data_IF_201660019732
#
_entry.id   IF_201660019732
#
_cell.length_a   1.000
_cell.length_b   1.000
_cell.length_c   1.000
_cell.angle_alpha   90.00
_cell.angle_beta   90.00
_cell.angle_gamma   90.00
#
_symmetry.space_group_name_H-M   'P 1'
#
loop_
_entity.id
_entity.type
_entity.pdbx_description
1 polymer ?
#
# COMPACT_ATOMS: atom_id res chain seq x y z
N UNK A 1 72.40 1.66 -2.35
CA UNK A 1 71.47 2.54 -1.54
C UNK A 1 69.95 2.68 -2.82
N UNK A 2 69.09 1.92 -2.13
CA UNK A 2 68.17 1.20 -3.23
C UNK A 2 66.78 2.03 -2.28
N UNK A 3 66.37 3.12 -2.58
CA UNK A 3 64.87 3.43 -2.07
C UNK A 3 63.94 3.03 -2.80
N UNK A 4 63.35 2.03 -1.88
CA UNK A 4 61.37 1.68 -2.20
C UNK A 4 60.62 2.70 -2.40
N UNK A 5 59.90 3.24 -3.60
CA UNK A 5 59.10 3.58 -3.83
C UNK A 5 58.05 3.33 -3.01
N UNK A 6 57.15 4.19 -2.08
CA UNK A 6 55.79 3.51 -1.60
C UNK A 6 54.58 4.22 -3.05
N UNK A 7 53.93 2.68 -3.26
CA UNK A 7 52.57 3.12 -4.21
C UNK A 7 51.57 3.37 -2.76
N UNK A 8 50.88 4.79 -3.15
CA UNK A 8 49.52 5.41 -2.47
C UNK A 8 48.46 4.35 -3.05
N UNK A 9 47.72 3.61 -2.21
CA UNK A 9 46.81 2.77 -2.67
C UNK A 9 45.53 3.70 -2.24
N UNK A 10 44.91 4.64 -3.58
CA UNK A 10 43.70 4.86 -2.88
C UNK A 10 42.87 4.14 -2.48
N UNK A 11 42.13 4.07 -1.43
CA UNK A 11 40.90 3.85 -0.95
C UNK A 11 39.67 3.37 -1.73
N UNK A 12 38.99 2.72 -1.57
CA UNK A 12 37.50 2.16 -2.68
C UNK A 12 36.63 3.05 -2.65
N UNK A 13 36.34 4.13 -3.85
CA UNK A 13 34.91 4.81 -3.64
C UNK A 13 33.90 4.16 -3.45
N UNK A 14 33.60 4.89 -2.49
CA UNK A 14 31.99 4.45 -2.21
C UNK A 14 30.85 4.99 -3.18
N UNK A 15 29.74 3.80 -3.74
CA UNK A 15 29.00 3.95 -4.91
C UNK A 15 28.59 4.79 -4.37
N UNK A 16 28.16 5.87 -5.39
CA UNK A 16 27.12 7.07 -5.69
C UNK A 16 25.91 6.56 -5.46
N UNK A 17 25.22 6.72 -4.28
CA UNK A 17 23.78 6.59 -5.12
C UNK A 17 22.44 7.41 -5.92
N UNK A 18 22.06 6.97 -7.17
CA UNK A 18 21.58 7.63 -8.18
C UNK A 18 20.81 9.02 -7.43
N UNK A 19 21.40 10.12 -7.87
CA UNK A 19 20.37 11.19 -7.85
C UNK A 19 19.20 10.99 -8.09
N UNK A 20 18.34 11.64 -7.90
CA UNK A 20 16.82 11.50 -8.12
C UNK A 20 16.91 12.67 -9.30
N UNK A 21 16.30 12.26 -10.12
CA UNK A 21 16.07 13.05 -11.50
C UNK A 21 14.89 13.65 -10.77
N UNK A 22 14.90 15.11 -11.19
CA UNK A 22 14.16 15.90 -10.78
C UNK A 22 13.19 15.70 -12.16
N UNK A 23 11.66 16.04 -11.95
CA UNK A 23 10.73 15.44 -13.48
C UNK A 23 9.64 14.44 -13.53
N UNK A 24 9.49 13.96 -12.86
CA UNK A 24 7.63 13.67 -12.94
C UNK A 24 7.55 13.61 -11.84
N UNK A 25 6.33 14.29 -11.08
CA UNK A 25 5.50 14.28 -9.85
C UNK A 25 4.96 13.30 -9.16
N UNK A 26 5.16 11.97 -9.12
CA UNK A 26 4.01 10.61 -8.71
C UNK A 26 2.99 11.58 -8.32
N UNK A 27 1.95 10.42 -8.31
CA UNK A 27 0.32 10.61 -7.76
C UNK A 27 0.39 11.45 -6.40
N UNK A 28 -0.57 12.53 -6.49
CA UNK A 28 -0.65 13.41 -5.56
C UNK A 28 -2.27 14.26 -5.43
N UNK A 29 -2.93 13.80 -4.21
CA UNK A 29 -4.42 14.59 -3.86
C UNK A 29 -4.49 15.99 -4.41
N UNK A 30 -3.56 16.64 -4.49
CA UNK A 30 -3.16 18.11 -5.24
C UNK A 30 -3.57 17.89 -6.79
N UNK A 31 -3.15 17.01 -6.72
CA UNK A 31 -3.51 16.67 -8.61
C UNK A 31 -5.31 16.87 -9.00
N UNK A 32 -5.89 16.44 -8.37
CA UNK A 32 -7.69 15.80 -7.56
C UNK A 32 -7.98 17.52 -8.12
N UNK A 33 -7.57 18.32 -8.02
CA UNK A 33 -7.36 19.94 -8.38
C UNK A 33 -7.53 20.02 -9.82
N UNK A 34 -7.34 20.00 -10.58
CA UNK A 34 -7.62 20.09 -12.52
C UNK A 34 -8.47 18.84 -12.39
N UNK A 35 -8.76 17.69 -12.19
CA UNK A 35 -9.55 16.42 -12.05
C UNK A 35 -11.21 17.23 -12.42
N UNK A 36 -12.10 16.63 -14.10
CA UNK A 36 -13.11 16.57 -13.61
C UNK A 36 -14.03 15.83 -12.89
N UNK A 37 -14.17 15.97 -11.61
CA UNK A 37 -14.98 15.21 -10.55
C UNK A 37 -16.52 15.47 -11.15
N UNK A 38 -17.43 14.66 -10.40
CA UNK A 38 -18.67 14.33 -10.66
C UNK A 38 -18.68 15.85 -8.84
N UNK A 39 -19.57 16.38 -9.26
CA UNK A 39 -20.61 17.39 -7.93
C UNK A 39 -21.30 16.55 -6.83
N UNK A 40 -21.11 16.81 -5.60
CA UNK A 40 -21.27 15.63 -4.99
C UNK A 40 -21.39 16.63 -3.50
N UNK A 41 -21.87 15.73 -2.70
CA UNK A 41 -21.97 16.81 -1.01
C UNK A 41 -21.29 15.96 -0.49
N UNK A 42 -19.90 16.25 0.35
CA UNK A 42 -19.72 15.32 1.58
C UNK A 42 -20.24 15.17 2.51
N UNK A 43 -20.67 13.87 2.81
CA UNK A 43 -21.84 13.49 4.08
C UNK A 43 -21.04 13.43 5.19
N UNK A 44 -20.29 14.07 5.57
CA UNK A 44 -19.86 14.55 6.54
C UNK A 44 -19.04 15.99 7.16
N UNK A 45 -18.82 16.30 8.47
CA UNK A 45 -18.42 17.53 9.01
C UNK A 45 -17.14 18.04 7.98
N UNK A 46 -16.83 19.21 7.30
CA UNK A 46 -15.75 20.02 6.84
C UNK A 46 -14.06 19.86 7.41
N UNK A 47 -13.24 19.36 6.58
CA UNK A 47 -12.00 19.96 6.88
C UNK A 47 -11.85 20.34 5.57
N UNK A 48 -9.96 20.83 6.17
CA UNK A 48 -9.29 21.22 4.87
C UNK A 48 -8.52 20.17 4.17
N UNK A 49 -8.46 19.17 4.63
CA UNK A 49 -7.38 18.17 3.94
C UNK A 49 -8.34 17.32 3.12
N UNK A 50 -7.94 16.30 2.46
CA UNK A 50 -8.32 15.23 1.37
C UNK A 50 -8.85 14.48 2.63
N UNK A 51 -10.64 14.56 1.78
CA UNK A 51 -11.48 14.24 2.82
C UNK A 51 -11.66 12.79 2.47
N UNK A 52 -12.20 11.97 3.31
CA UNK A 52 -12.27 10.16 3.44
C UNK A 52 -13.39 9.49 3.77
N UNK A 53 -14.19 9.39 2.98
CA UNK A 53 -15.83 9.05 3.98
C UNK A 53 -15.75 7.76 3.87
N UNK A 54 -15.94 6.84 4.96
CA UNK A 54 -16.72 5.35 4.32
C UNK A 54 -18.41 5.45 5.16
N UNK A 55 -18.96 4.45 4.21
CA UNK A 55 -19.95 4.11 4.59
C UNK A 55 -20.16 3.43 6.42
N UNK A 56 -20.81 3.58 7.30
CA UNK A 56 -20.17 2.66 8.43
C UNK A 56 -20.43 0.80 7.94
N UNK A 57 -21.44 0.94 6.97
CA UNK A 57 -21.74 -0.31 7.01
C UNK A 57 -20.68 -0.79 5.95
N UNK A 58 -20.26 -0.80 5.28
CA UNK A 58 -18.94 -0.99 4.46
C UNK A 58 -17.72 -1.15 5.22
N UNK A 59 -17.25 -0.04 6.00
CA UNK A 59 -16.38 0.03 6.90
C UNK A 59 -16.68 -1.58 7.91
N UNK A 60 -17.70 -1.77 8.86
CA UNK A 60 -17.53 -2.52 9.51
C UNK A 60 -17.66 -4.12 8.89
N UNK A 61 -18.00 -4.10 7.62
CA UNK A 61 -17.95 -5.27 6.70
C UNK A 61 -16.49 -5.53 6.29
N UNK A 62 -15.75 -4.78 6.11
CA UNK A 62 -14.19 -4.54 5.72
C UNK A 62 -13.42 -4.87 6.57
N UNK A 63 -13.39 -4.64 8.24
CA UNK A 63 -12.93 -5.05 9.25
C UNK A 63 -13.26 -6.45 9.82
N UNK A 64 -14.66 -6.65 9.73
CA UNK A 64 -14.90 -7.94 9.89
C UNK A 64 -14.19 -9.07 8.87
N UNK A 65 -14.44 -8.66 7.69
CA UNK A 65 -13.23 -9.25 7.12
C UNK A 65 -11.95 -9.65 6.42
N UNK A 66 -11.58 -8.83 7.46
CA UNK A 66 -9.75 -8.71 7.81
C UNK A 66 -9.44 -9.56 8.92
N UNK A 67 -10.59 -9.02 9.77
CA UNK A 67 -10.82 -10.26 10.68
C UNK A 67 -10.84 -11.94 10.55
N UNK A 68 -11.58 -12.36 9.41
CA UNK A 68 -11.72 -13.86 9.01
C UNK A 68 -10.24 -14.74 9.86
N UNK A 69 -9.09 -14.64 9.05
CA UNK A 69 -7.97 -14.73 9.15
C UNK A 69 -7.00 -13.95 9.79
N UNK A 70 -6.24 -14.33 11.09
CA UNK A 70 -5.11 -13.77 11.30
C UNK A 70 -4.05 -14.05 11.14
N UNK A 71 -3.85 -15.60 10.61
CA UNK A 71 -2.42 -16.04 10.41
C UNK A 71 -2.15 -15.86 8.89
N UNK A 72 -3.06 -15.15 7.89
CA UNK A 72 -2.39 -14.77 6.68
C UNK A 72 -3.43 -13.14 6.63
N UNK A 73 -2.41 -12.15 5.68
CA UNK A 73 -2.83 -11.35 5.44
C UNK A 73 -4.42 -11.72 4.62
N UNK A 74 -5.19 -10.68 4.27
CA UNK A 74 -6.84 -10.63 3.62
C UNK A 74 -6.56 -9.43 3.22
N UNK A 75 -7.33 -8.94 1.42
CA UNK A 75 -7.24 -8.17 0.83
C UNK A 75 -8.76 -8.44 0.27
N UNK A 76 -8.89 -6.86 -0.26
CA UNK A 76 -9.91 -6.58 -1.11
C UNK A 76 -10.02 -4.99 -1.85
N UNK A 77 -11.02 -4.99 -2.63
CA UNK A 77 -11.05 -3.46 -3.32
C UNK A 77 -11.80 -2.68 -2.57
N UNK A 78 -11.79 -1.20 -2.94
CA UNK A 78 -12.69 -0.35 -2.11
C UNK A 78 -13.62 0.25 -3.34
N UNK A 79 -14.56 0.49 -3.38
CA UNK A 79 -15.96 1.07 -4.82
C UNK A 79 -16.57 1.58 -3.51
N UNK A 80 -16.67 3.36 -4.71
CA UNK A 80 -17.25 4.17 -4.23
C UNK A 80 -17.11 5.47 -5.30
N UNK A 81 -16.84 6.78 -5.41
CA UNK A 81 -17.08 6.94 -6.11
C UNK A 81 -16.27 8.62 -5.45
N UNK A 82 -15.77 9.61 -6.62
CA UNK A 82 -14.80 10.67 -6.20
C UNK A 82 -14.97 11.86 -6.79
N UNK A 83 -15.79 12.53 -6.05
CA UNK A 83 -16.83 13.88 -6.36
C UNK A 83 -15.95 15.06 -5.51
N UNK A 84 -16.53 15.88 -5.94
CA UNK A 84 -16.04 17.62 -5.46
C UNK A 84 -16.91 17.78 -4.48
N UNK A 85 -16.95 18.90 -3.68
CA UNK A 85 -18.03 20.01 -3.24
C UNK A 85 -17.47 20.96 -3.22
N UNK A 86 -17.63 22.22 -2.94
CA UNK A 86 -17.61 23.70 -2.76
C UNK A 86 -15.97 23.93 -1.93
N UNK A 87 -15.75 22.57 -0.72
CA UNK A 87 -14.55 22.91 -0.11
C UNK A 87 -13.49 22.23 -0.72
N UNK A 88 -14.21 21.09 -1.44
CA UNK A 88 -12.61 20.65 -2.67
C UNK A 88 -13.04 18.80 -2.99
N UNK A 89 -12.12 18.30 -3.51
CA UNK A 89 -12.05 17.03 -3.78
C UNK A 89 -12.49 16.22 -2.79
N UNK A 90 -12.93 14.89 -2.13
CA UNK A 90 -13.23 13.66 -1.77
C UNK A 90 -13.40 12.98 -2.29
N UNK A 91 -13.30 11.50 -1.61
CA UNK A 91 -13.67 10.17 -1.83
C UNK A 91 -14.42 9.28 -0.99
N UNK A 92 -15.62 8.71 -1.03
CA UNK A 92 -16.65 8.01 -0.72
C UNK A 92 -16.76 7.00 -1.06
N UNK A 93 -16.37 5.87 0.15
CA UNK A 93 -16.51 4.61 -0.07
C UNK A 93 -18.03 3.95 0.42
N UNK A 94 -18.32 3.28 -0.91
CA UNK A 94 -19.65 3.14 -0.68
C UNK A 94 -19.97 1.56 -0.92
N UNK A 95 -19.23 0.47 -1.26
CA UNK A 95 -18.95 -0.81 -1.31
C UNK A 95 -17.69 -1.16 -1.31
N UNK A 96 -17.48 -2.60 -1.31
CA UNK A 96 -16.23 -3.61 -1.13
C UNK A 96 -16.34 -4.56 -1.85
N UNK A 97 -15.02 -5.05 -2.31
CA UNK A 97 -15.01 -6.50 -3.28
C UNK A 97 -14.06 -7.07 -2.32
N UNK A 98 -14.39 -8.51 -1.92
CA UNK A 98 -13.56 -9.49 -1.42
C UNK A 98 -12.22 -9.69 -2.37
N UNK A 99 -11.24 -10.00 -2.50
CA UNK A 99 -10.23 -10.71 -2.67
C UNK A 99 -10.14 -12.49 -2.16
N UNK A 100 -11.22 -13.31 -2.45
CA UNK A 100 -11.26 -14.67 -2.19
C UNK A 100 -10.29 -15.22 -2.85
N UNK A 101 -8.81 -15.26 -2.86
CA UNK A 101 -7.56 -16.34 -3.18
C UNK A 101 -8.01 -17.51 -2.86
N UNK A 102 -8.12 -18.15 -3.52
CA UNK A 102 -8.35 -20.22 -3.81
C UNK A 102 -6.66 -20.22 -3.18
N UNK A 103 -5.45 -19.68 -3.53
CA UNK A 103 -4.24 -19.95 -2.79
C UNK A 103 -4.13 -19.10 -1.41
N UNK A 104 -4.25 -19.49 -0.68
CA UNK A 104 -3.40 -19.14 0.86
C UNK A 104 -2.21 -19.95 0.86
N UNK A 105 -1.24 -19.55 -0.19
CA UNK A 105 -0.13 -20.12 -0.14
C UNK A 105 0.94 -19.10 0.25
N UNK A 106 0.55 -17.74 0.41
CA UNK A 106 1.72 -16.83 0.78
C UNK A 106 1.46 -16.01 1.89
N UNK A 107 2.35 -15.99 2.92
CA UNK A 107 1.51 -15.12 3.70
C UNK A 107 1.39 -13.37 3.66
N UNK A 108 1.48 -13.28 2.25
CA UNK A 108 1.29 -11.64 1.80
C UNK A 108 0.23 -11.59 0.89
N UNK A 109 -0.73 -10.65 0.75
CA UNK A 109 -1.21 -10.03 -0.41
C UNK A 109 -0.64 -9.92 -1.94
N UNK A 110 -1.96 -10.71 -2.88
CA UNK A 110 -1.16 -10.84 -3.83
C UNK A 110 -2.58 -10.68 -4.20
N UNK A 111 -3.03 -9.73 -5.33
CA UNK A 111 -3.81 -9.47 -6.49
C UNK A 111 -3.29 -10.17 -7.61
N UNK A 112 -4.20 -11.86 -7.67
CA UNK A 112 -4.10 -12.80 -8.92
C UNK A 112 -4.93 -12.53 -10.37
N UNK A 113 -4.49 -12.65 -10.98
CA UNK A 113 -5.42 -12.51 -12.38
C UNK A 113 -6.90 -13.27 -11.87
N UNK A 114 -6.65 -14.71 -11.55
CA UNK A 114 -8.44 -14.55 -10.67
C UNK A 114 -9.36 -13.82 -9.85
N UNK A 115 -8.28 -13.36 -9.26
CA UNK A 115 -8.52 -11.62 -8.22
C UNK A 115 -9.67 -10.87 -8.96
N UNK A 116 -8.63 -10.53 -10.10
CA UNK A 116 -8.88 -9.22 -10.68
C UNK A 116 -9.97 -9.49 -11.77
N UNK A 117 -10.33 -11.00 -12.14
CA UNK A 117 -11.33 -11.45 -13.17
C UNK A 117 -12.23 -11.33 -12.35
N UNK A 118 -12.56 -11.82 -10.82
CA UNK A 118 -13.73 -11.56 -9.69
C UNK A 118 -14.21 -10.30 -9.74
N UNK A 119 -13.56 -9.41 -9.72
CA UNK A 119 -13.57 -7.67 -9.03
C UNK A 119 -13.73 -7.43 -10.33
N UNK A 120 -13.33 -7.42 -11.43
CA UNK A 120 -14.12 -6.50 -13.14
C UNK A 120 -15.62 -7.63 -12.79
N UNK A 121 -15.67 -8.57 -12.69
CA UNK A 121 -16.95 -9.00 -12.89
C UNK A 121 -18.57 -8.40 -12.10
N UNK A 122 -18.02 -8.50 -10.96
CA UNK A 122 -18.30 -7.69 -9.83
C UNK A 122 -18.51 -6.37 -10.07
N UNK A 123 -17.61 -5.35 -10.74
CA UNK A 123 -17.49 -4.26 -11.21
C UNK A 123 -18.85 -3.91 -12.54
N UNK A 124 -18.53 -4.61 -13.42
CA UNK A 124 -19.57 -4.63 -14.37
C UNK A 124 -21.12 -4.80 -14.02
N UNK A 125 -21.16 -5.90 -13.50
CA UNK A 125 -22.52 -6.40 -12.94
C UNK A 125 -23.41 -5.58 -11.42
N UNK A 126 -22.64 -5.08 -10.35
CA UNK A 126 -23.23 -4.45 -9.83
C UNK A 126 -22.60 -2.59 -9.19
N UNK A 127 -21.71 -2.47 -9.82
CA UNK A 127 -21.47 -1.29 -9.61
C UNK A 127 -20.80 -0.65 -10.75
N UNK A 128 -21.40 -0.56 -11.76
CA UNK A 128 -21.34 0.22 -12.81
C UNK A 128 -21.51 1.72 -13.20
N UNK A 129 -22.17 2.80 -11.98
CA UNK A 129 -22.03 3.97 -11.76
C UNK A 129 -20.38 4.36 -10.62
N UNK A 130 -20.08 3.57 -10.28
CA UNK A 130 -18.82 3.11 -9.61
C UNK A 130 -17.94 3.37 -9.82
N UNK A 131 -16.38 3.32 -8.97
CA UNK A 131 -14.75 3.05 -9.27
C UNK A 131 -14.28 2.19 -8.09
N UNK A 132 -13.59 1.49 -8.88
CA UNK A 132 -12.82 1.43 -7.73
C UNK A 132 -11.67 2.72 -7.06
N UNK A 133 -11.51 2.83 -5.98
CA UNK A 133 -11.49 4.07 -4.88
C UNK A 133 -9.77 3.45 -4.03
N UNK A 134 -9.95 2.52 -3.99
CA UNK A 134 -8.47 2.07 -3.35
C UNK A 134 -9.16 0.64 -3.26
N UNK A 135 -7.92 -0.02 -2.03
CA UNK A 135 -7.67 -1.21 -1.32
C UNK A 135 -7.92 -1.23 0.10
N UNK A 136 -7.80 -2.37 0.22
CA UNK A 136 -7.65 -2.67 1.92
C UNK A 136 -7.18 -4.20 2.18
N UNK A 137 -6.19 -4.12 3.09
CA UNK A 137 -5.55 -5.30 3.34
C UNK A 137 -5.30 -5.62 5.03
N UNK A 138 -5.18 -7.16 5.43
CA UNK A 138 -4.88 -6.78 6.80
C UNK A 138 -3.47 -7.02 7.22
N UNK A 139 -2.98 -6.65 8.45
CA UNK A 139 -1.66 -6.82 9.14
C UNK A 139 -1.76 -7.49 10.26
N UNK A 140 -2.11 -8.96 10.55
CA UNK A 140 -2.19 -9.26 11.79
C UNK A 140 -1.03 -9.28 12.43
N UNK A 141 -1.34 -8.50 13.71
CA UNK A 141 -0.01 -8.00 14.69
C UNK A 141 0.90 -7.70 14.41
N UNK A 142 1.16 -6.64 13.15
CA UNK A 142 2.46 -5.64 12.43
C UNK A 142 2.27 -4.29 12.77
N UNK A 143 0.93 -3.88 13.06
CA UNK A 143 0.65 -2.69 13.10
C UNK A 143 0.08 -2.06 11.95
N UNK A 144 0.09 -0.79 11.58
CA UNK A 144 -0.38 0.34 10.43
C UNK A 144 0.86 0.91 9.63
N UNK A 145 0.88 0.10 8.79
CA UNK A 145 2.25 0.89 7.84
C UNK A 145 2.01 0.11 6.20
N UNK A 146 2.44 0.50 5.61
CA UNK A 146 2.41 0.34 4.24
C UNK A 146 3.75 -0.44 3.75
N UNK A 147 4.33 -1.66 3.72
CA UNK A 147 5.79 -2.20 3.00
C UNK A 147 5.67 -2.06 1.67
N UNK A 148 6.89 -2.31 1.43
CA UNK A 148 7.82 -2.21 0.67
C UNK A 148 6.44 -2.50 -0.99
N UNK A 149 6.12 -3.92 -0.79
CA UNK A 149 4.98 -5.01 -1.24
C UNK A 149 4.11 -4.41 -1.57
N UNK A 150 3.14 -3.48 -0.32
CA UNK A 150 2.06 -2.86 -0.15
C UNK A 150 2.31 -1.51 -0.99
N UNK A 151 3.44 -0.87 -0.90
CA UNK A 151 3.56 0.17 -1.71
C UNK A 151 3.55 -0.02 -3.34
N UNK A 152 4.11 -1.02 -3.78
CA UNK A 152 4.23 -1.53 -4.79
C UNK A 152 2.99 -2.05 -5.69
N UNK A 153 2.02 -2.33 -4.58
CA UNK A 153 0.77 -2.83 -5.15
C UNK A 153 -0.07 -1.13 -5.37
N UNK A 154 -0.09 -0.64 -4.37
CA UNK A 154 -0.63 0.77 -4.20
C UNK A 154 -0.34 1.87 -6.02
N UNK A 155 1.13 1.27 -5.88
CA UNK A 155 1.53 1.84 -7.35
C UNK A 155 1.85 1.31 -8.71
N UNK A 156 1.29 0.25 -8.42
CA UNK A 156 1.00 -0.69 -9.65
C UNK A 156 -0.41 -0.51 -10.06
N UNK A 157 -1.40 -0.98 -9.55
CA UNK A 157 -3.10 -0.96 -9.11
C UNK A 157 -3.56 -0.24 -8.99
N UNK A 158 -3.43 0.60 -7.98
CA UNK A 158 -4.33 1.99 -7.17
C UNK A 158 -3.32 3.41 -7.33
N UNK A 159 -3.04 3.80 -8.39
CA UNK A 159 -1.92 4.99 -8.52
C UNK A 159 -2.53 6.35 -9.13
N UNK A 160 -3.79 5.94 -9.16
CA UNK A 160 -4.81 7.47 -9.30
C UNK A 160 -4.67 8.42 -8.31
N UNK A 161 -4.63 9.45 -7.83
CA UNK A 161 -4.33 10.51 -7.28
C UNK A 161 -5.18 10.32 -5.68
N UNK A 162 -6.66 10.00 -5.89
CA UNK A 162 -7.28 9.85 -4.86
C UNK A 162 -7.90 8.39 -4.82
N UNK A 163 -7.64 7.78 -4.71
CA UNK A 163 -7.28 6.48 -4.54
C UNK A 163 -6.48 5.79 -3.24
N UNK A 164 -6.93 5.29 -2.26
CA UNK A 164 -6.28 5.46 -1.16
C UNK A 164 -6.56 4.04 -0.49
N UNK A 165 -5.26 3.53 0.82
CA UNK A 165 -5.24 2.46 1.15
C UNK A 165 -5.78 2.03 2.74
N UNK A 166 -6.58 1.29 2.63
CA UNK A 166 -6.87 1.06 3.86
C UNK A 166 -6.29 -0.27 4.73
N UNK A 167 -5.23 -0.08 5.64
CA UNK A 167 -4.72 -0.99 6.77
C UNK A 167 -5.44 -1.41 7.70
N UNK A 168 -5.56 -2.34 8.24
CA UNK A 168 -6.21 -3.04 9.21
C UNK A 168 -5.57 -4.04 10.19
N UNK A 169 -5.32 -3.89 11.21
CA UNK A 169 -4.55 -5.07 12.30
C UNK A 169 -5.33 -5.46 13.12
N UNK A 170 -6.52 -6.54 12.74
CA UNK A 170 -6.97 -7.09 13.32
C UNK A 170 -6.91 -7.53 14.78
N UNK A 171 -5.70 -8.22 14.87
CA UNK A 171 -5.36 -8.08 16.43
C UNK A 171 -4.98 -7.07 17.64
N UNK A 172 -4.29 -6.03 17.32
CA UNK A 172 -4.58 -4.96 17.94
C UNK A 172 -5.65 -4.02 17.54
N UNK A 173 -6.24 -3.96 16.71
CA UNK A 173 -7.55 -3.58 16.85
C UNK A 173 -7.92 -2.40 16.59
N UNK A 174 -6.42 -2.38 15.56
CA UNK A 174 -6.15 -0.23 14.62
C UNK A 174 -6.08 -0.63 13.64
N UNK A 175 -6.11 0.82 12.47
CA UNK A 175 -6.85 0.80 11.18
C UNK A 175 -6.06 2.48 11.29
N UNK A 176 -5.40 2.53 9.64
CA UNK A 176 -5.02 3.86 9.05
C UNK A 176 -5.25 3.54 7.63
N UNK A 177 -5.78 4.98 7.27
CA UNK A 177 -5.78 5.39 5.62
C UNK A 177 -4.62 5.83 5.04
N UNK A 178 -4.19 5.61 4.12
CA UNK A 178 -2.90 6.07 3.34
C UNK A 178 -3.45 6.63 2.14
N UNK A 179 -3.08 7.80 1.75
CA UNK A 179 -3.18 8.93 0.25
C UNK A 179 -2.18 9.02 -0.48
N UNK A 180 -2.15 9.56 -1.36
CA UNK A 180 -0.89 10.04 -2.31
C UNK A 180 -0.98 10.94 -1.93
N UNK A 181 0.36 11.79 -1.10
CA UNK A 181 1.17 12.63 -1.26
C UNK A 181 2.79 12.95 -1.97
N UNK A 182 2.74 13.65 -2.35
CA UNK A 182 3.99 14.12 -3.05
C UNK A 182 5.07 12.83 -3.64
N UNK A 183 4.10 12.22 -4.16
CA UNK A 183 4.48 10.78 -5.18
C UNK A 183 4.74 9.98 -4.30
N UNK A 184 4.40 9.88 -3.60
CA UNK A 184 4.39 8.74 -2.02
C UNK A 184 3.09 8.47 -1.53
N UNK A 185 3.10 7.51 -0.41
CA UNK A 185 2.03 7.26 0.11
C UNK A 185 2.31 7.68 1.85
N UNK A 186 1.14 8.64 2.19
CA UNK A 186 1.33 9.30 3.17
C UNK A 186 -0.17 8.94 4.51
N UNK A 187 -0.13 8.73 5.66
CA UNK A 187 -1.04 8.71 6.57
C UNK A 187 -2.65 9.76 6.35
N UNK A 188 -3.40 9.35 6.02
CA UNK A 188 -3.70 10.13 6.03
C UNK A 188 -4.52 10.91 7.65
N UNK A 189 -4.37 12.28 8.08
CA UNK A 189 -4.36 12.57 9.52
C UNK A 189 -5.85 12.17 10.04
N UNK A 190 -7.19 12.44 9.34
CA UNK A 190 -8.57 11.93 9.87
C UNK A 190 -9.03 11.17 8.64
N UNK A 191 -10.15 10.76 9.09
CA UNK A 191 -11.31 10.16 8.26
C UNK A 191 -12.69 10.06 8.90
N UNK A 192 -13.20 10.01 7.88
CA UNK A 192 -15.12 9.59 8.22
C UNK A 192 -15.29 8.36 8.13
N UNK A 193 -16.30 7.74 9.57
CA UNK A 193 -17.29 6.65 9.14
C UNK A 193 -18.45 7.15 9.66
N UNK A 194 -19.26 7.13 8.98
CA UNK A 194 -20.69 8.26 9.08
C UNK A 194 -20.20 9.44 9.81
N UNK A 195 -20.95 9.87 10.61
CA UNK A 195 -20.56 11.22 11.23
C UNK A 195 -19.08 10.91 12.36
N UNK A 196 -18.49 9.66 12.34
CA UNK A 196 -17.58 9.89 13.54
C UNK A 196 -16.30 10.16 12.41
N UNK A 197 -15.57 10.81 13.30
CA UNK A 197 -14.45 11.31 12.65
C UNK A 197 -13.21 10.51 13.37
N UNK A 198 -12.20 9.72 12.66
CA UNK A 198 -11.30 8.71 12.92
C UNK A 198 -10.19 9.54 12.89
N UNK A 199 -9.50 9.30 13.69
CA UNK A 199 -8.06 9.50 13.71
C UNK A 199 -6.72 8.51 13.30
N UNK A 200 -5.97 9.70 12.64
CA UNK A 200 -4.61 8.50 12.17
C UNK A 200 -4.32 7.53 13.75
N UNK A 201 -3.80 6.26 13.72
CA UNK A 201 -3.11 5.80 14.79
C UNK A 201 -1.74 6.41 15.09
N UNK A 202 -1.68 7.48 16.32
CA UNK A 202 -0.69 7.99 16.92
C UNK A 202 -0.09 7.14 17.76
N UNK A 203 1.25 6.89 17.89
CA UNK A 203 2.29 6.00 18.97
C UNK A 203 3.32 5.19 18.80
N UNK A 204 4.09 4.86 19.23
CA UNK A 204 5.14 3.88 18.35
C UNK A 204 4.50 2.41 18.28
N UNK A 205 5.23 1.82 16.82
CA UNK A 205 4.15 1.15 16.61
C UNK A 205 3.07 1.38 15.85
N UNK A 206 2.78 2.63 15.44
CA UNK A 206 1.54 2.64 14.36
C UNK A 206 2.33 2.88 12.88
N UNK A 207 3.24 3.09 12.97
CA UNK A 207 3.96 3.78 11.51
C UNK A 207 5.40 3.38 11.61
N UNK A 208 6.11 2.57 12.34
CA UNK A 208 7.37 1.71 12.10
C UNK A 208 7.27 0.63 11.49
N UNK A 209 8.32 0.28 10.77
CA UNK A 209 8.38 -0.78 10.16
C UNK A 209 9.39 -2.00 10.86
N UNK A 210 9.10 -2.86 11.12
CA UNK A 210 10.03 -4.13 11.96
C UNK A 210 11.29 -3.68 11.54
N UNK A 211 12.32 -3.29 11.52
CA UNK A 211 13.70 -2.97 11.48
C UNK A 211 14.07 -4.41 11.00
N UNK A 212 14.50 -5.20 10.33
CA UNK A 212 15.15 -6.71 9.68
C UNK A 212 16.28 -6.74 11.12
N UNK A 213 16.07 -8.24 11.93
CA UNK A 213 16.83 -7.92 12.90
C UNK A 213 17.86 -8.54 12.11
N UNK A 214 18.90 -7.27 12.68
CA UNK A 214 20.71 -7.54 12.89
C UNK A 214 20.47 -8.72 13.47
N UNK A 215 20.91 -10.44 13.06
CA UNK A 215 20.99 -11.48 13.68
C UNK A 215 22.57 -11.32 14.05
N UNK A 216 22.70 -10.50 15.34
CA UNK A 216 24.39 -10.25 15.69
C UNK A 216 24.21 -11.83 16.23
N UNK A 217 25.36 -12.73 15.38
CA UNK A 217 26.22 -14.12 15.81
C UNK A 217 27.25 -13.69 16.57
N UNK A 218 26.92 -14.06 17.96
CA UNK A 218 27.87 -14.76 19.07
C UNK A 218 28.24 -15.46 18.86
N UNK A 219 28.98 -16.05 18.03
CA UNK A 219 30.36 -17.13 18.06
C UNK A 219 30.62 -18.15 18.89
N UNK A 220 30.25 -19.53 18.41
CA UNK A 220 31.91 -19.82 18.45
C UNK A 220 31.27 -21.51 18.14
N UNK A 221 32.15 -22.82 17.26
CA UNK A 221 31.47 -23.69 16.99
C UNK A 221 32.17 -24.29 15.70
N UNK A 222 33.52 -24.27 15.27
CA UNK A 222 33.67 -25.13 13.84
C UNK A 222 33.32 -26.31 13.38
N UNK A 223 32.50 -26.19 12.14
CA UNK A 223 32.24 -27.66 11.29
C UNK A 223 32.26 -26.81 10.11
N UNK A 224 33.13 -27.54 8.98
CA UNK A 224 33.09 -27.35 7.91
C UNK A 224 31.91 -28.14 7.28
N UNK A 225 31.33 -27.18 6.27
CA UNK A 225 30.58 -27.78 5.21
C UNK A 225 30.51 -26.95 3.97
N UNK A 226 31.13 -27.14 2.66
CA UNK A 226 31.03 -26.69 1.60
C UNK A 226 29.91 -26.72 0.94
N UNK A 227 29.33 -25.64 0.48
CA UNK A 227 28.32 -25.16 -0.28
C UNK A 227 28.59 -25.52 -1.74
N UNK A 228 27.87 -26.56 -1.99
CA UNK A 228 27.45 -26.72 -3.90
C UNK A 228 26.63 -25.45 -4.62
N UNK A 229 26.93 -25.05 -5.77
CA UNK A 229 26.22 -24.05 -6.43
C UNK A 229 25.25 -24.41 -6.90
N UNK A 230 23.68 -24.30 -6.55
CA UNK A 230 22.67 -24.72 -7.38
C UNK A 230 22.38 -23.25 -8.00
N UNK A 231 22.62 -23.83 -9.55
CA UNK A 231 22.30 -22.64 -10.76
C UNK A 231 21.06 -21.73 -10.71
N UNK A 232 21.12 -20.54 -10.90
CA UNK A 232 19.82 -19.75 -11.04
C UNK A 232 19.71 -19.24 -12.19
N UNK A 233 18.26 -20.18 -12.86
CA UNK A 233 17.74 -19.60 -14.26
C UNK A 233 17.29 -18.80 -13.83
N UNK A 234 17.56 -17.72 -14.42
CA UNK A 234 16.60 -15.97 -14.63
C UNK A 234 15.37 -16.39 -15.58
N UNK A 235 14.08 -16.59 -15.07
CA UNK A 235 13.21 -16.74 -16.24
C UNK A 235 12.16 -15.07 -15.93
N UNK A 236 12.73 -14.16 -16.60
CA UNK A 236 12.07 -12.95 -16.99
C UNK A 236 10.92 -13.43 -17.73
N UNK A 237 9.47 -12.91 -17.28
CA UNK A 237 8.60 -12.94 -17.73
C UNK A 237 7.79 -11.88 -17.59
N UNK A 238 8.02 -10.65 -18.59
CA UNK A 238 7.33 -9.54 -18.84
C UNK A 238 6.33 -10.13 -19.49
N UNK A 239 5.13 -9.53 -18.88
CA UNK A 239 4.06 -9.63 -18.83
C UNK A 239 3.28 -7.83 -19.02
N UNK A 240 3.48 -7.74 -20.39
CA UNK A 240 2.86 -6.56 -20.55
C UNK A 240 1.56 -6.95 -21.19
N UNK A 241 0.28 -6.32 -20.74
CA UNK A 241 -0.93 -6.32 -20.71
C UNK A 241 -0.69 -4.97 -21.62
N UNK A 242 -1.28 -5.27 -23.04
CA UNK A 242 -2.30 -3.75 -23.50
C UNK A 242 -3.25 -4.35 -23.18
N UNK A 243 -4.32 -2.85 -22.66
CA UNK A 243 -5.56 -2.86 -22.97
C UNK A 243 -6.02 -2.03 -24.12
N UNK A 244 -6.69 -2.35 -25.18
CA UNK A 244 -6.89 -1.60 -25.76
C UNK A 244 -8.78 -1.37 -25.49
#
# INVERSE_FOLDING_TARGET
MSRKSRQNQAAPEKPRQPSTSAGASGPDVSQLAAEKLTTGSFPAPRSIDFRVYFDPQVYAATIAHASEDTTFEICGVLVGDLSRDADGPFVNVRNYIRCDSAEKKFAEVTFTHESWAHINREMDTKYQDQRIVGWYHSHPNFGIFLSDRDFFIQQNFFSGPGQIALVIDPVRKIEGVFEWRNGGTAPTPHYWVGSRMQLAPSGPGATEMPEAGSSESTGDGAGSYAPRPLGMTTTLLSALCLFL
#
